data_IF_603457725483
#
_entry.id   IF_603457725483
#
_cell.length_a   1.000
_cell.length_b   1.000
_cell.length_c   1.000
_cell.angle_alpha   90.00
_cell.angle_beta   90.00
_cell.angle_gamma   90.00
#
_symmetry.space_group_name_H-M   'P 1'
#
loop_
_entity.id
_entity.type
_entity.pdbx_description
1 polymer ?
#
# COMPACT_ATOMS: atom_id res chain seq x y z
N UNK A 1 -16.78 -5.68 -0.61
CA UNK A 1 -15.33 -5.41 -0.16
C UNK A 1 -14.81 -4.26 -0.41
N UNK A 2 -13.49 -3.80 0.05
CA UNK A 2 -12.88 -2.75 -0.29
C UNK A 2 -11.94 -2.13 -0.04
N UNK A 3 -11.31 -1.74 -1.30
CA UNK A 3 -9.71 -1.41 -1.50
C UNK A 3 -9.64 -0.34 -0.89
N UNK A 4 -8.33 0.37 0.33
CA UNK A 4 -7.82 1.17 0.49
C UNK A 4 -6.72 1.64 -0.59
N UNK A 5 -6.27 2.70 -1.28
CA UNK A 5 -5.63 3.00 -2.32
C UNK A 5 -4.89 4.26 -1.82
N UNK A 6 -3.59 3.63 -1.34
CA UNK A 6 -2.82 5.07 -0.64
C UNK A 6 -1.77 5.64 -1.65
N UNK A 7 -1.94 7.13 -1.80
CA UNK A 7 -1.13 8.09 -2.31
C UNK A 7 0.07 8.69 -1.91
N UNK A 8 1.04 8.26 -1.95
CA UNK A 8 1.97 9.01 -1.60
C UNK A 8 2.76 10.31 -2.30
N UNK A 9 2.32 10.14 -3.91
CA UNK A 9 2.89 11.58 -4.17
C UNK A 9 1.99 13.25 -3.53
N UNK A 10 3.01 14.10 -3.47
CA UNK A 10 2.94 15.12 -2.76
C UNK A 10 1.65 16.21 -3.42
N UNK A 11 1.66 15.40 -4.72
CA UNK A 11 0.55 16.04 -6.09
C UNK A 11 -0.77 15.22 -5.91
N UNK A 12 -1.57 15.77 -5.55
CA UNK A 12 -2.55 15.50 -5.21
C UNK A 12 -3.55 14.90 -6.59
N UNK A 13 -3.47 15.32 -7.83
CA UNK A 13 -3.89 15.37 -8.78
C UNK A 13 -2.81 14.99 -9.55
N UNK A 14 -1.85 14.57 -9.27
CA UNK A 14 -0.43 14.02 -10.38
C UNK A 14 -0.67 12.58 -10.82
N UNK A 15 0.59 11.84 -11.66
CA UNK A 15 0.86 10.67 -12.34
C UNK A 15 0.65 9.31 -11.33
N UNK A 16 0.99 9.67 -10.05
CA UNK A 16 0.54 8.45 -8.73
C UNK A 16 -0.67 8.94 -9.17
N UNK A 17 -2.08 9.39 -8.86
CA UNK A 17 -3.37 9.43 -8.43
C UNK A 17 -3.69 8.95 -9.50
N UNK A 18 -3.36 9.37 -10.71
CA UNK A 18 -3.88 8.72 -12.06
C UNK A 18 -3.78 7.58 -12.29
N UNK A 19 -2.33 6.68 -11.68
CA UNK A 19 -2.68 5.04 -11.66
C UNK A 19 -3.41 4.84 -10.53
N UNK A 20 -3.47 5.55 -9.47
CA UNK A 20 -4.29 4.71 -8.50
C UNK A 20 -6.26 5.01 -9.14
N UNK A 21 -6.51 6.31 -10.06
CA UNK A 21 -7.82 6.25 -10.48
C UNK A 21 -8.10 5.42 -11.79
N UNK A 22 -6.52 4.70 -12.06
CA UNK A 22 -6.89 3.61 -13.10
C UNK A 22 -7.05 2.42 -12.64
N UNK A 23 -6.30 2.32 -11.23
CA UNK A 23 -6.65 0.75 -10.60
C UNK A 23 -7.63 0.92 -10.16
N UNK A 24 -8.44 1.77 -9.43
CA UNK A 24 -9.50 1.60 -8.86
C UNK A 24 -10.99 1.62 -9.56
N UNK A 25 -10.52 1.93 -11.22
CA UNK A 25 -11.70 2.21 -12.06
C UNK A 25 -11.63 0.18 -12.30
N UNK A 26 -11.00 -0.17 -12.62
CA UNK A 26 -10.71 -1.74 -12.90
C UNK A 26 -10.83 -3.04 -11.69
N UNK A 27 -10.83 -2.00 -10.10
CA UNK A 27 -11.19 -2.58 -9.46
C UNK A 27 -12.94 -2.40 -9.36
N UNK A 28 -13.07 -1.14 -9.58
CA UNK A 28 -15.16 -1.30 -9.50
C UNK A 28 -15.90 -1.47 -10.85
N UNK A 29 -14.82 -1.75 -11.59
CA UNK A 29 -15.92 -2.40 -12.58
C UNK A 29 -16.39 -4.19 -12.45
N UNK A 30 -15.27 -4.57 -11.20
CA UNK A 30 -15.30 -5.70 -10.58
C UNK A 30 -16.05 -5.87 -9.35
N UNK A 31 -16.91 -4.75 -9.36
CA UNK A 31 -17.68 -4.32 -8.03
C UNK A 31 -16.89 -4.80 -6.29
N UNK A 32 -15.67 -4.37 -6.39
CA UNK A 32 -14.88 -3.80 -5.27
C UNK A 32 -14.84 -2.38 -5.21
N UNK A 33 -15.47 -2.09 -4.15
CA UNK A 33 -15.28 -0.24 -3.56
C UNK A 33 -14.32 -0.12 -3.28
N UNK A 34 -13.77 1.19 -4.18
CA UNK A 34 -12.08 1.72 -3.29
C UNK A 34 -12.32 3.39 -2.73
N UNK A 35 -11.35 3.35 -2.20
CA UNK A 35 -11.14 5.04 -1.25
C UNK A 35 -9.62 5.23 -2.06
N UNK A 36 -9.52 6.65 -2.23
CA UNK A 36 -7.85 6.85 -2.46
C UNK A 36 -7.90 7.78 -1.38
N UNK A 37 -6.52 7.57 -0.31
CA UNK A 37 -6.31 8.68 0.67
C UNK A 37 -4.72 9.00 0.35
N UNK A 38 -5.09 10.32 0.30
CA UNK A 38 -3.51 10.93 0.22
C UNK A 38 -2.78 10.62 1.32
N UNK A 39 -1.52 11.12 1.36
CA UNK A 39 -0.59 10.80 1.87
C UNK A 39 0.09 12.13 2.06
N UNK A 40 0.76 12.41 0.80
CA UNK A 40 1.71 13.74 0.30
C UNK A 40 1.33 14.55 1.06
N UNK A 41 2.47 15.75 1.66
CA UNK A 41 2.52 16.59 2.06
C UNK A 41 1.17 17.21 3.81
N UNK A 42 0.83 15.37 4.14
CA UNK A 42 -0.29 15.74 5.30
C UNK A 42 0.85 14.85 6.83
N UNK A 43 2.08 14.40 6.06
CA UNK A 43 3.27 13.66 6.92
C UNK A 43 3.76 14.56 7.84
N UNK A 44 3.22 14.42 8.89
CA UNK A 44 4.29 16.11 9.80
C UNK A 44 5.09 15.31 10.59
N UNK A 45 5.52 14.23 10.50
CA UNK A 45 7.06 13.62 11.07
C UNK A 45 7.35 12.17 10.92
N UNK A 46 8.57 11.59 11.03
CA UNK A 46 9.28 10.50 10.66
C UNK A 46 8.72 9.57 12.39
N UNK A 47 8.96 8.04 11.95
CA UNK A 47 9.13 7.38 13.25
C UNK A 47 9.81 7.73 14.10
N UNK A 48 9.63 8.44 15.35
CA UNK A 48 10.73 8.29 16.49
C UNK A 48 11.09 7.48 17.11
N UNK A 49 9.91 6.22 17.27
CA UNK A 49 10.70 5.13 18.13
C UNK A 49 10.11 5.48 19.23
N UNK A 50 9.00 5.77 19.67
CA UNK A 50 8.94 6.32 21.25
C UNK A 50 8.19 5.42 21.84
N UNK A 51 7.43 4.17 21.08
CA UNK A 51 6.84 2.83 21.36
C UNK A 51 5.51 3.34 22.01
N UNK A 52 4.92 4.86 21.71
CA UNK A 52 3.35 5.22 22.14
C UNK A 52 2.33 4.36 21.29
N UNK A 53 2.51 4.38 20.21
CA UNK A 53 1.58 3.35 19.78
C UNK A 53 1.40 1.77 19.96
N UNK A 54 2.15 1.42 20.68
CA UNK A 54 1.87 -0.26 21.56
C UNK A 54 0.82 -0.35 22.16
N UNK A 55 0.47 0.44 23.27
CA UNK A 55 -0.47 0.91 24.12
C UNK A 55 -2.07 1.30 23.41
N UNK A 56 -1.79 2.02 22.72
CA UNK A 56 -3.19 3.12 22.37
C UNK A 56 -3.54 2.49 21.09
N UNK A 57 -2.48 1.77 20.28
CA UNK A 57 -2.96 2.03 18.45
C UNK A 57 -2.80 3.11 17.79
N UNK A 58 -2.16 4.09 18.19
CA UNK A 58 -2.41 5.17 17.91
C UNK A 58 -0.78 6.05 17.58
N UNK A 59 -0.47 6.92 16.51
CA UNK A 59 0.90 7.46 16.87
C UNK A 59 0.66 8.86 17.48
N UNK A 60 1.87 9.28 18.28
CA UNK A 60 1.45 10.51 18.60
C UNK A 60 1.83 11.57 18.06
N UNK A 61 2.25 11.16 16.85
CA UNK A 61 2.13 12.76 16.01
C UNK A 61 0.81 12.30 15.40
N UNK A 62 -0.13 13.44 15.56
CA UNK A 62 -1.83 13.57 15.30
C UNK A 62 -1.76 14.25 13.54
N UNK A 63 -1.85 13.65 13.07
CA UNK A 63 -1.91 13.41 11.13
C UNK A 63 -2.28 12.64 10.77
N UNK A 64 -2.30 12.49 9.13
CA UNK A 64 -2.68 11.85 8.38
C UNK A 64 -2.67 10.31 8.52
N UNK A 65 -1.48 9.50 9.45
CA UNK A 65 -1.24 8.58 9.45
C UNK A 65 -2.58 8.37 10.81
N UNK A 66 -2.88 8.86 11.24
CA UNK A 66 -4.00 8.40 12.66
C UNK A 66 -5.33 8.80 12.16
N UNK A 67 -5.74 8.90 10.79
CA UNK A 67 -6.72 9.06 9.99
C UNK A 67 -6.94 7.90 9.54
N UNK A 68 -5.77 7.51 8.54
CA UNK A 68 -5.07 6.12 7.96
C UNK A 68 -6.14 4.66 9.35
N UNK A 69 -5.67 5.37 10.14
CA UNK A 69 -5.56 4.20 11.56
C UNK A 69 -7.20 4.06 11.39
N UNK A 70 -7.62 5.11 11.62
CA UNK A 70 -9.72 4.48 11.67
C UNK A 70 -10.16 4.13 10.63
N UNK A 71 -9.42 3.91 9.60
CA UNK A 71 -10.37 3.42 8.64
C UNK A 71 -9.76 2.63 7.37
N UNK A 72 -8.37 1.63 8.29
CA UNK A 72 -7.83 0.06 8.04
C UNK A 72 -8.47 -0.67 8.27
N UNK A 73 -9.32 -0.98 9.29
CA UNK A 73 -9.92 -1.79 9.75
C UNK A 73 -11.14 -2.25 8.91
N UNK A 74 -11.64 -1.11 7.83
CA UNK A 74 -12.42 -1.43 7.26
C UNK A 74 -12.38 -1.88 5.98
N UNK A 75 -11.38 -2.09 5.47
CA UNK A 75 -10.87 -2.56 4.33
C UNK A 75 -10.31 -3.98 4.38
N UNK A 76 -10.45 -4.94 2.82
CA UNK A 76 -10.06 -5.98 2.70
C UNK A 76 -9.22 -5.99 2.05
N UNK A 77 -8.20 -5.03 1.26
CA UNK A 77 -6.98 -4.91 0.79
C UNK A 77 -6.72 -3.70 0.51
N UNK A 78 -5.37 -3.18 -0.14
CA UNK A 78 -4.79 -2.15 0.13
C UNK A 78 -3.59 -2.11 -1.10
N UNK A 79 -3.79 -0.88 -1.68
CA UNK A 79 -2.66 -0.54 -2.39
C UNK A 79 -1.73 0.96 -2.30
N UNK A 80 -0.45 0.20 -2.02
CA UNK A 80 0.52 1.41 -1.70
C UNK A 80 1.03 2.27 -2.73
N UNK A 81 0.77 3.28 -3.58
CA UNK A 81 1.61 4.09 -4.40
C UNK A 81 2.55 5.29 -4.29
N UNK A 82 3.77 5.02 -5.22
CA UNK A 82 4.31 5.90 -4.52
C UNK A 82 4.94 6.63 -5.63
N UNK A 83 5.56 7.91 -5.95
CA UNK A 83 6.73 8.50 -6.90
C UNK A 83 8.03 8.18 -6.60
N UNK A 84 8.72 7.96 -7.42
CA UNK A 84 9.96 7.69 -7.48
C UNK A 84 10.72 9.15 -7.09
N UNK A 85 11.61 9.09 -5.89
CA UNK A 85 12.77 10.25 -5.18
C UNK A 85 13.88 9.75 -5.13
N UNK A 86 14.90 9.87 -5.84
CA UNK A 86 16.42 9.53 -5.72
C UNK A 86 16.63 8.00 -5.79
N UNK A 87 16.26 7.43 -6.46
CA UNK A 87 15.47 6.34 -6.73
C UNK A 87 15.03 5.31 -5.22
N UNK A 88 14.28 6.02 -4.47
CA UNK A 88 13.30 5.84 -3.17
C UNK A 88 11.95 5.96 -3.38
N UNK A 89 11.36 5.41 -2.95
CA UNK A 89 9.64 5.95 -2.38
C UNK A 89 9.93 7.18 -2.16
N UNK A 90 8.86 8.04 -2.03
CA UNK A 90 8.89 9.58 -1.57
C UNK A 90 8.85 9.32 -0.05
N UNK A 91 9.55 10.27 0.64
CA UNK A 91 9.70 10.64 2.08
C UNK A 91 8.52 10.49 2.93
N UNK A 92 7.58 11.15 2.65
CA UNK A 92 6.21 10.86 2.94
C UNK A 92 5.82 9.70 2.93
N UNK A 93 5.44 8.47 2.13
CA UNK A 93 5.51 7.48 2.09
C UNK A 93 6.24 6.76 3.24
N UNK A 94 7.32 6.63 3.04
CA UNK A 94 8.20 5.43 4.19
C UNK A 94 7.74 6.70 5.27
N UNK A 95 7.63 7.29 5.36
CA UNK A 95 7.49 7.99 6.98
C UNK A 95 6.03 7.73 7.51
N UNK A 96 4.86 7.62 6.56
CA UNK A 96 3.64 7.33 6.90
C UNK A 96 3.59 5.60 7.20
N UNK A 97 4.60 4.48 6.20
CA UNK A 97 4.20 3.35 6.41
C UNK A 97 4.86 3.02 7.36
N UNK A 98 5.88 3.40 7.36
CA UNK A 98 6.99 2.89 9.35
C UNK A 98 5.90 3.35 10.18
N UNK A 99 4.98 4.79 10.49
CA UNK A 99 4.26 4.94 11.31
C UNK A 99 2.70 3.85 11.64
N UNK A 100 2.40 4.03 10.28
CA UNK A 100 0.91 3.26 10.19
C UNK A 100 1.24 1.74 10.26
N UNK A 101 2.86 0.99 9.88
CA UNK A 101 2.55 -0.62 10.29
C UNK A 101 2.75 -0.42 11.72
N UNK A 102 3.93 0.14 12.45
CA UNK A 102 4.12 -0.05 13.69
C UNK A 102 2.92 0.35 15.15
N UNK A 103 1.66 1.61 13.81
CA UNK A 103 0.51 1.45 15.24
C UNK A 103 -0.66 0.32 14.71
N UNK A 104 -0.56 0.10 13.46
CA UNK A 104 -2.31 -0.47 12.60
C UNK A 104 -1.81 -2.21 12.33
N UNK A 105 -0.90 -2.59 12.33
CA UNK A 105 0.05 -3.94 11.81
C UNK A 105 -1.35 -5.10 11.76
N UNK A 106 -1.43 -5.05 13.11
CA UNK A 106 -2.64 -6.26 12.89
C UNK A 106 -4.00 -5.90 12.80
N UNK A 107 -4.42 -4.99 12.18
CA UNK A 107 -5.68 -4.57 11.55
C UNK A 107 -5.16 -4.82 10.02
N UNK A 108 -4.27 -5.01 9.06
CA UNK A 108 -4.07 -5.39 8.08
C UNK A 108 -3.28 -6.59 7.68
N UNK A 109 -2.87 -7.27 8.89
CA UNK A 109 -2.68 -8.75 9.10
C UNK A 109 -3.52 -9.96 7.66
N UNK A 110 -2.61 -10.28 7.25
CA UNK A 110 -3.51 -11.21 6.12
C UNK A 110 -4.89 -10.89 5.11
N UNK A 111 -4.80 -9.31 5.00
CA UNK A 111 -5.29 -8.79 3.76
C UNK A 111 -4.72 -8.67 3.03
N UNK A 112 -4.37 -8.81 1.61
CA UNK A 112 -3.32 -8.48 0.70
C UNK A 112 -2.97 -7.10 0.25
N UNK A 113 -2.22 -6.89 -0.52
CA UNK A 113 -1.39 -5.68 -0.14
C UNK A 113 -0.56 -5.87 -1.91
N UNK A 114 -0.62 -4.31 -2.52
CA UNK A 114 -0.29 -4.46 -3.88
C UNK A 114 0.65 -3.03 -3.52
N UNK A 115 1.57 -2.78 -4.17
CA UNK A 115 2.55 -1.60 -4.26
C UNK A 115 2.34 -1.32 -6.22
N UNK A 116 2.67 0.31 -6.11
CA UNK A 116 2.91 0.61 -7.40
C UNK A 116 3.67 1.22 -7.47
N UNK A 117 4.46 1.71 -8.33
CA UNK A 117 5.99 2.59 -8.30
C UNK A 117 5.77 3.71 -9.53
N UNK A 118 5.65 4.70 -9.67
CA UNK A 118 5.29 5.80 -11.01
C UNK A 118 6.60 6.88 -11.13
N UNK A 119 7.12 6.48 -12.09
CA UNK A 119 8.66 7.15 -12.48
C UNK A 119 8.49 7.83 -13.66
N UNK A 120 9.49 9.09 -13.74
CA UNK A 120 9.61 9.57 -14.93
C UNK A 120 10.98 8.67 -15.68
N UNK A 121 11.81 7.59 -15.56
CA UNK A 121 12.58 7.16 -15.89
C UNK A 121 13.26 5.91 -14.82
N UNK A 122 14.16 5.95 -14.13
CA UNK A 122 14.65 5.33 -13.10
C UNK A 122 14.46 5.00 -11.81
N UNK A 123 14.60 4.01 -11.48
CA UNK A 123 14.52 3.65 -9.64
C UNK A 123 13.55 3.07 -9.09
N UNK A 124 12.55 2.31 -10.40
CA UNK A 124 11.43 1.93 -9.99
C UNK A 124 11.58 0.71 -9.26
N UNK A 125 12.15 -0.17 -9.19
CA UNK A 125 12.85 -1.36 -8.83
C UNK A 125 13.29 -1.28 -7.08
N UNK A 126 14.07 -0.67 -6.87
CA UNK A 126 14.43 0.28 -5.63
C UNK A 126 13.58 0.50 -4.98
N UNK A 127 12.91 1.49 -5.34
CA UNK A 127 11.42 2.20 -4.97
C UNK A 127 10.38 0.89 -4.07
N UNK A 128 10.38 0.08 -4.95
CA UNK A 128 9.19 -1.07 -5.46
C UNK A 128 9.96 -2.23 -4.27
N UNK A 129 11.21 -2.50 -4.04
CA UNK A 129 11.57 -3.39 -2.91
C UNK A 129 12.15 -2.48 -1.51
N UNK A 130 11.84 -1.37 -1.63
CA UNK A 130 11.87 -0.88 -0.63
C UNK A 130 10.61 -1.07 0.24
N UNK A 131 9.66 -0.57 -0.51
CA UNK A 131 7.76 -0.99 0.13
C UNK A 131 7.40 -2.28 0.52
N UNK A 132 7.70 -2.66 -0.58
CA UNK A 132 7.67 -4.70 -0.60
C UNK A 132 8.49 -4.82 1.31
N UNK A 133 8.94 -4.53 1.73
CA UNK A 133 9.11 -4.90 3.11
C UNK A 133 8.37 -4.79 4.26
N UNK A 134 7.49 -3.99 3.57
CA UNK A 134 6.49 -3.77 4.87
C UNK A 134 4.98 -4.52 4.86
N UNK A 135 4.79 -5.10 3.59
CA UNK A 135 3.31 -6.38 3.49
C UNK A 135 4.38 -7.40 3.96
N UNK A 136 4.90 -7.92 3.80
CA UNK A 136 6.17 -9.03 3.95
C UNK A 136 6.15 -9.11 5.23
N UNK A 137 6.46 -8.41 6.06
CA UNK A 137 6.92 -8.44 7.14
C UNK A 137 5.53 -8.43 7.97
N UNK A 138 4.40 -7.80 7.62
CA UNK A 138 3.21 -8.09 8.25
C UNK A 138 2.39 -9.17 7.89
N UNK A 139 2.98 -10.05 7.31
CA UNK A 139 2.11 -11.76 6.78
C UNK A 139 1.12 -10.84 6.24
N UNK A 140 1.32 -9.90 5.09
CA UNK A 140 -0.18 -10.07 3.91
C UNK A 140 0.35 -10.17 2.40
N UNK A 141 -0.64 -11.00 2.23
CA UNK A 141 -0.17 -11.94 1.21
C UNK A 141 0.03 -10.94 -0.07
N UNK A 142 1.11 -11.02 -0.72
CA UNK A 142 1.42 -9.46 -1.53
C UNK A 142 0.91 -10.33 -2.96
N UNK A 143 0.03 -9.40 -3.24
CA UNK A 143 -0.52 -9.15 -4.98
C UNK A 143 0.84 -9.05 -6.17
N UNK A 144 0.95 -9.91 -7.30
CA UNK A 144 1.80 -10.15 -8.13
C UNK A 144 0.82 -9.65 -9.66
N UNK A 145 1.80 -8.99 -10.04
CA UNK A 145 1.14 -8.58 -11.90
C UNK A 145 1.84 -9.82 -12.60
N UNK A 146 2.02 -9.18 -14.06
CA UNK A 146 2.54 -9.76 -15.03
C UNK A 146 4.15 -9.58 -15.18
N UNK A 147 4.20 -8.61 -14.48
CA UNK A 147 5.27 -7.65 -14.55
C UNK A 147 5.80 -6.54 -13.27
N UNK A 148 6.74 -6.16 -12.99
CA UNK A 148 7.07 -5.39 -11.56
C UNK A 148 5.98 -4.13 -11.86
N UNK A 149 5.50 -3.85 -11.17
CA UNK A 149 3.83 -3.20 -11.09
C UNK A 149 4.83 -1.03 -10.93
N UNK A 150 5.16 -0.81 -12.36
CA UNK A 150 5.82 -0.26 -12.62
C UNK A 150 4.88 0.82 -13.51
N UNK A 151 4.80 2.18 -13.75
CA UNK A 151 4.49 3.03 -14.88
C UNK A 151 5.09 4.15 -14.93
N UNK A 152 5.40 4.78 -16.16
CA UNK A 152 5.87 6.27 -16.75
C UNK A 152 5.17 7.08 -16.78
N UNK A 153 5.27 7.84 -16.05
CA UNK A 153 5.20 9.86 -15.98
C UNK A 153 5.41 10.20 -15.49
N UNK A 154 5.53 11.91 -16.22
CA UNK A 154 6.77 12.75 -15.46
C UNK A 154 5.47 14.12 -14.74
N UNK A 155 5.43 15.19 -15.30
CA UNK A 155 4.41 16.42 -14.98
C UNK A 155 3.24 16.24 -15.34
N UNK A 156 2.49 15.45 -16.49
CA UNK A 156 1.37 15.71 -16.74
C UNK A 156 0.71 14.27 -16.32
N UNK A 157 -0.28 14.11 -15.63
CA UNK A 157 -0.73 13.08 -15.64
C UNK A 157 -1.10 11.94 -17.04
N UNK A 158 -2.01 12.90 -17.94
CA UNK A 158 -1.94 12.36 -19.54
C UNK A 158 -1.23 11.80 -19.90
N UNK A 159 0.39 11.83 -19.57
CA UNK A 159 1.29 10.87 -20.23
C UNK A 159 1.04 9.57 -19.82
N UNK A 160 0.54 9.33 -18.46
CA UNK A 160 0.69 7.77 -18.08
C UNK A 160 0.10 6.64 -19.18
N UNK A 161 -1.13 7.41 -20.04
CA UNK A 161 -1.72 6.96 -21.37
C UNK A 161 -0.59 6.24 -22.46
N UNK A 162 0.53 7.22 -22.42
CA UNK A 162 1.44 6.71 -23.45
C UNK A 162 2.40 5.10 -22.92
N UNK A 163 2.15 4.97 -21.95
CA UNK A 163 2.59 3.81 -21.31
C UNK A 163 1.82 2.85 -20.91
N UNK A 164 1.62 1.78 -22.17
CA UNK A 164 0.53 0.95 -22.51
C UNK A 164 1.23 -0.02 -21.85
N UNK A 165 2.30 -0.70 -21.47
CA UNK A 165 2.39 -1.90 -20.70
C UNK A 165 2.76 -1.61 -19.35
N UNK A 166 2.87 -0.54 -18.85
CA UNK A 166 2.36 0.16 -17.56
C UNK A 166 0.90 0.40 -17.43
N UNK A 167 0.46 0.84 -17.98
CA UNK A 167 -1.41 0.86 -17.85
C UNK A 167 -1.58 -0.94 -17.93
N UNK A 168 -1.04 -1.51 -18.69
CA UNK A 168 -1.38 -3.32 -18.47
C UNK A 168 -1.29 -3.76 -17.50
N UNK A 169 -0.04 -3.82 -17.17
CA UNK A 169 0.96 -4.38 -15.37
C UNK A 169 -0.32 -3.78 -14.40
N UNK A 170 -0.55 -2.32 -14.23
CA UNK A 170 -1.31 -2.04 -12.98
C UNK A 170 -2.69 -2.70 -13.43
N UNK A 171 -3.32 -2.69 -14.26
CA UNK A 171 -4.74 -3.43 -14.66
C UNK A 171 -4.92 -4.91 -14.13
N UNK A 172 -3.41 -5.63 -14.49
CA UNK A 172 -3.25 -7.29 -14.33
C UNK A 172 -3.16 -6.96 -12.82
N UNK A 173 -2.36 -6.14 -12.10
CA UNK A 173 -2.30 -6.14 -10.82
C UNK A 173 -3.68 -6.11 -10.19
N UNK A 174 -4.57 -4.93 -10.53
CA UNK A 174 -5.73 -4.75 -9.57
C UNK A 174 -6.85 -5.86 -9.73
N UNK A 175 -6.98 -6.48 -11.41
CA UNK A 175 -7.46 -8.15 -11.82
C UNK A 175 -6.99 -9.07 -10.53
N UNK A 176 -5.79 -8.99 -10.10
CA UNK A 176 -5.32 -9.83 -9.49
C UNK A 176 -5.83 -9.81 -7.90
N UNK A 177 -5.55 -8.36 -7.48
CA UNK A 177 -6.46 -8.20 -6.35
C UNK A 177 -7.69 -8.33 -5.91
N UNK A 178 -8.70 -8.38 -7.06
CA UNK A 178 -9.38 -8.82 -7.22
C UNK A 178 -10.45 -10.10 -7.20
N UNK A 179 -9.19 -11.22 -7.87
CA UNK A 179 -9.55 -12.31 -7.59
C UNK A 179 -9.01 -12.92 -6.23
N UNK A 180 -7.87 -12.60 -5.75
CA UNK A 180 -7.66 -12.69 -4.25
C UNK A 180 -8.63 -12.61 -3.19
N UNK A 181 -8.95 -11.19 -3.31
CA UNK A 181 -10.12 -11.13 -2.14
C UNK A 181 -11.11 -11.82 -2.47
N UNK A 182 -12.04 -12.79 -3.68
CA UNK A 182 -12.88 -13.07 -3.75
C UNK A 182 -12.60 -15.08 -3.23
N UNK A 183 -10.85 -14.92 -3.60
CA UNK A 183 -10.46 -16.87 -3.38
C UNK A 183 -10.50 -16.29 -1.64
N UNK A 184 -10.30 -15.14 -0.59
CA UNK A 184 -10.30 -15.10 0.40
C UNK A 184 -11.64 -15.19 0.67
N UNK A 185 -12.31 -14.48 0.28
CA UNK A 185 -13.77 -14.30 1.10
C UNK A 185 -14.25 -15.71 0.73
N UNK A 186 -14.53 -16.42 -0.18
CA UNK A 186 -14.72 -17.61 -0.53
C UNK A 186 -14.41 -18.63 0.56
N UNK A 187 -12.94 -18.60 1.29
CA UNK A 187 -12.32 -19.42 1.93
C UNK A 187 -13.47 -18.85 3.29
N UNK A 188 -13.25 -17.72 3.59
CA UNK A 188 -14.19 -17.49 5.03
C UNK A 188 -15.17 -17.92 4.87
N UNK A 189 -16.22 -18.10 3.93
CA UNK A 189 -17.39 -18.38 3.83
C UNK A 189 -17.29 -20.23 4.22
N UNK A 190 -16.18 -20.81 3.53
CA UNK A 190 -15.96 -22.55 3.75
C UNK A 190 -15.37 -22.45 4.80
N UNK A 191 -14.92 -21.79 5.88
CA UNK A 191 -14.81 -21.96 7.75
C UNK A 191 -13.13 -21.72 7.28
N UNK A 192 -12.87 -21.40 6.28
CA UNK A 192 -11.30 -21.44 6.43
C UNK A 192 -10.35 -20.08 6.48
N UNK A 193 -9.40 -20.32 8.00
CA UNK A 193 -9.01 -18.93 8.72
C UNK A 193 -7.54 -19.02 8.33
N UNK A 194 -6.90 -18.12 8.66
CA UNK A 194 -5.58 -18.04 8.76
C UNK A 194 -4.91 -18.30 9.79
N UNK A 195 -4.33 -19.43 10.35
CA UNK A 195 -4.06 -19.87 11.77
C UNK A 195 -2.86 -18.96 12.25
N UNK A 196 -3.48 -17.58 13.54
CA UNK A 196 -2.10 -17.37 13.90
C UNK A 196 -1.90 -17.48 15.29
N UNK A 197 -0.34 -17.38 15.37
CA UNK A 197 0.41 -18.31 16.78
C UNK A 197 0.70 -16.79 16.98
N UNK A 198 0.58 -16.26 17.97
CA UNK A 198 1.33 -15.48 18.89
C UNK A 198 3.00 -15.60 19.38
N UNK A 199 3.88 -14.52 18.66
CA UNK A 199 5.40 -14.55 18.71
C UNK A 199 5.51 -14.20 19.95
N UNK A 200 6.16 -15.48 21.05
CA UNK A 200 6.63 -15.75 21.89
C UNK A 200 7.94 -15.78 21.95
N UNK A 201 8.90 -15.71 20.82
CA UNK A 201 10.37 -15.49 20.90
C UNK A 201 10.70 -14.53 20.76
N UNK A 202 11.40 -13.63 20.96
CA UNK A 202 12.62 -12.55 20.92
C UNK A 202 13.94 -13.14 21.09
N UNK A 203 14.81 -12.94 19.83
CA UNK A 203 16.21 -13.11 19.92
C UNK A 203 16.98 -11.58 19.64
N UNK A 204 17.87 -11.41 20.16
CA UNK A 204 18.72 -10.83 19.87
C UNK A 204 19.96 -11.05 19.47
N UNK A 205 21.29 -10.26 18.95
CA UNK A 205 22.35 -10.83 18.84
C UNK A 205 23.35 -10.32 19.83
N UNK A 206 22.82 -10.02 20.93
CA UNK A 206 23.38 -9.38 22.22
C UNK A 206 23.33 -10.94 22.71
N UNK A 207 24.43 -11.42 23.84
CA UNK A 207 24.56 -12.52 24.86
C UNK A 207 25.23 -12.11 25.95
#
# INVERSE_FOLDING_TARGET
MKVLLFNGSPNENGCTDAALRHMSKVLTERNIQTEIFQIGRRVKGVCMGCGGCSDTGRCVIDDCVNEALDIISEADGYVFATPVHFASPSGDMIAFLDRLFYAGSSAMRYKPAAIAVIARRGGCTSAFDAMLKYPTYNQMPVVSGDYWPIAHAHVDPAQLRCDEEGLFTLSTLARNMAWMLRCIEAGKKAGIQPEYVEKNIWTNFIR
#
